data_IF_932567104945
#
_entry.id   IF_932567104945
#
_cell.length_a   1.000
_cell.length_b   1.000
_cell.length_c   1.000
_cell.angle_alpha   90.00
_cell.angle_beta   90.00
_cell.angle_gamma   90.00
#
_symmetry.space_group_name_H-M   'P 1'
#
loop_
_entity.id
_entity.type
_entity.pdbx_description
1 polymer ?
#
# COMPACT_ATOMS: atom_id res chain seq x y z
N UNK A 1 14.93 11.19 -50.05
CA UNK A 1 14.80 10.50 -48.79
C UNK A 1 15.29 11.83 -47.49
N UNK A 2 13.97 11.04 -46.75
CA UNK A 2 14.62 12.22 -45.64
C UNK A 2 15.21 11.56 -44.15
N UNK A 3 15.43 12.32 -43.55
CA UNK A 3 16.40 11.68 -42.36
C UNK A 3 16.27 12.15 -40.99
N UNK A 4 15.87 11.59 -39.43
CA UNK A 4 15.90 12.13 -38.40
C UNK A 4 16.93 12.85 -38.43
N UNK A 5 16.87 14.41 -37.08
CA UNK A 5 17.72 15.01 -36.83
C UNK A 5 19.33 14.88 -36.08
N UNK A 6 19.10 14.07 -35.16
CA UNK A 6 20.04 13.49 -34.21
C UNK A 6 20.86 12.11 -34.77
N UNK A 7 19.92 11.21 -35.52
CA UNK A 7 20.97 10.07 -35.69
C UNK A 7 20.59 9.55 -37.39
N UNK A 8 20.37 10.85 -38.02
CA UNK A 8 20.02 10.45 -39.51
C UNK A 8 19.28 9.51 -40.04
N UNK A 9 18.46 8.44 -39.62
CA UNK A 9 17.53 7.48 -39.91
C UNK A 9 16.96 7.70 -41.06
N UNK A 10 17.22 6.46 -42.25
CA UNK A 10 16.04 7.37 -43.49
C UNK A 10 14.65 6.95 -43.56
N UNK A 11 13.80 7.76 -43.40
CA UNK A 11 12.40 7.48 -44.17
C UNK A 11 11.81 8.15 -45.84
N UNK A 12 10.91 7.17 -46.12
CA UNK A 12 10.24 7.88 -47.47
C UNK A 12 9.46 9.31 -46.67
N UNK A 13 9.43 9.80 -48.03
CA UNK A 13 7.97 10.91 -47.66
C UNK A 13 7.01 10.99 -49.19
N UNK A 14 5.69 11.75 -49.17
CA UNK A 14 4.88 10.92 -50.07
C UNK A 14 4.84 10.63 -51.62
N UNK A 15 5.70 11.21 -51.91
CA UNK A 15 6.11 11.63 -53.18
C UNK A 15 6.10 10.39 -54.25
N UNK A 16 6.41 9.16 -53.61
CA UNK A 16 6.10 7.92 -54.13
C UNK A 16 5.73 6.94 -54.02
N UNK A 17 4.08 6.69 -54.43
CA UNK A 17 3.32 5.57 -54.17
C UNK A 17 2.98 4.60 -52.57
N UNK A 18 1.72 4.57 -52.65
CA UNK A 18 0.78 4.03 -51.62
C UNK A 18 0.50 5.24 -50.48
N UNK A 19 -0.87 5.69 -50.46
CA UNK A 19 -0.68 6.78 -49.42
C UNK A 19 -0.37 7.00 -48.04
N UNK A 20 -0.77 5.79 -47.60
CA UNK A 20 -0.41 5.64 -45.97
C UNK A 20 0.89 5.38 -45.80
N UNK A 21 1.68 4.51 -46.32
CA UNK A 21 2.95 3.95 -45.89
C UNK A 21 4.08 4.83 -45.93
N UNK A 22 4.74 5.79 -46.09
CA UNK A 22 5.28 7.09 -46.00
C UNK A 22 5.04 7.93 -44.41
N UNK A 23 3.69 7.66 -43.79
CA UNK A 23 3.41 7.98 -42.79
C UNK A 23 4.00 7.08 -41.90
N UNK A 24 4.07 5.99 -42.17
CA UNK A 24 4.32 4.65 -40.57
C UNK A 24 5.33 5.14 -40.83
N UNK A 25 6.72 4.76 -42.12
CA UNK A 25 7.83 4.40 -41.82
C UNK A 25 8.45 6.25 -41.67
N UNK A 26 7.51 6.95 -41.13
CA UNK A 26 8.42 8.44 -40.51
C UNK A 26 8.12 8.31 -39.08
N UNK A 27 6.88 7.88 -38.85
CA UNK A 27 6.65 7.25 -37.53
C UNK A 27 7.90 6.38 -36.56
N UNK A 28 7.82 5.47 -37.33
CA UNK A 28 9.17 4.12 -37.34
C UNK A 28 10.57 4.65 -36.94
N UNK A 29 10.93 5.87 -37.48
CA UNK A 29 11.94 5.84 -37.63
C UNK A 29 11.94 7.72 -36.60
N UNK A 30 11.46 8.34 -35.88
CA UNK A 30 11.03 8.89 -35.13
C UNK A 30 11.14 8.38 -33.82
N UNK A 31 10.48 7.16 -34.00
CA UNK A 31 10.38 6.02 -32.70
C UNK A 31 12.03 5.57 -32.35
N UNK A 32 12.38 5.01 -33.16
CA UNK A 32 14.35 4.58 -32.84
C UNK A 32 14.91 5.86 -32.72
N UNK A 33 14.93 6.87 -33.30
CA UNK A 33 15.47 8.03 -32.85
C UNK A 33 15.19 8.41 -31.31
N UNK A 34 14.36 8.26 -30.96
CA UNK A 34 13.51 8.30 -29.39
C UNK A 34 14.13 7.59 -28.78
N UNK A 35 14.19 6.42 -29.23
CA UNK A 35 14.73 5.03 -28.49
C UNK A 35 16.27 4.95 -28.12
N UNK A 36 17.11 5.43 -29.45
CA UNK A 36 18.63 5.55 -29.47
C UNK A 36 18.93 6.61 -28.36
N UNK A 37 18.22 8.14 -28.59
CA UNK A 37 18.74 9.30 -27.90
C UNK A 37 18.71 9.08 -26.37
N UNK A 38 17.53 8.21 -25.89
CA UNK A 38 17.16 7.96 -24.54
C UNK A 38 18.24 6.82 -23.89
N UNK A 39 18.75 6.06 -24.84
CA UNK A 39 19.67 4.92 -24.29
C UNK A 39 21.00 5.86 -24.73
N UNK A 40 21.39 6.70 -25.50
CA UNK A 40 22.77 7.37 -25.29
C UNK A 40 22.89 8.30 -23.86
N UNK A 41 21.53 9.06 -23.70
CA UNK A 41 21.30 10.09 -22.94
C UNK A 41 21.61 9.77 -21.28
N UNK A 42 21.33 8.09 -21.35
CA UNK A 42 21.87 6.96 -20.12
C UNK A 42 23.21 6.61 -19.81
N UNK A 43 23.84 6.74 -20.78
CA UNK A 43 25.31 6.44 -21.04
C UNK A 43 25.83 7.44 -21.28
N UNK A 44 25.48 8.74 -21.38
CA UNK A 44 26.54 9.95 -20.88
C UNK A 44 27.00 10.20 -19.52
N UNK A 45 28.34 10.41 -19.25
CA UNK A 45 28.76 10.94 -18.06
C UNK A 45 27.71 11.48 -16.61
N UNK A 46 27.02 12.19 -17.24
CA UNK A 46 25.94 12.83 -17.07
C UNK A 46 24.82 12.16 -16.53
N UNK A 47 24.35 11.21 -17.29
CA UNK A 47 23.14 10.33 -17.06
C UNK A 47 23.71 9.06 -16.22
N UNK A 48 25.02 8.89 -15.84
CA UNK A 48 25.79 7.86 -14.83
C UNK A 48 25.65 8.63 -13.44
N UNK A 49 26.23 9.28 -13.09
CA UNK A 49 26.78 10.45 -12.03
C UNK A 49 25.29 10.97 -11.30
N UNK A 50 25.19 10.03 -10.15
CA UNK A 50 24.39 10.23 -9.09
C UNK A 50 23.93 11.77 -9.16
N UNK A 51 22.69 12.40 -9.18
CA UNK A 51 22.37 13.69 -9.15
C UNK A 51 22.46 14.53 -7.11
N UNK A 52 23.31 14.88 -6.76
CA UNK A 52 23.51 15.27 -5.54
C UNK A 52 22.88 16.62 -4.99
N UNK A 53 22.12 17.16 -3.94
CA UNK A 53 21.17 18.01 -3.23
C UNK A 53 21.43 18.20 -2.00
N UNK A 54 21.44 19.11 -1.40
CA UNK A 54 21.81 19.19 0.25
C UNK A 54 20.08 18.78 0.61
N UNK A 55 19.04 19.05 -0.41
CA UNK A 55 17.58 19.39 0.22
C UNK A 55 16.95 18.74 -1.16
N UNK A 56 15.65 18.33 -0.51
CA UNK A 56 14.64 17.19 -1.35
C UNK A 56 14.21 18.37 -2.09
N UNK A 57 13.47 19.91 -2.51
CA UNK A 57 13.45 21.00 -2.81
C UNK A 57 14.76 21.12 -4.30
N UNK A 58 15.76 21.60 -3.36
CA UNK A 58 16.86 21.31 -4.23
C UNK A 58 17.16 19.92 -5.44
N UNK A 59 17.09 18.72 -4.92
CA UNK A 59 17.03 17.81 -6.04
C UNK A 59 15.76 18.38 -6.87
N UNK A 60 14.31 18.41 -6.72
CA UNK A 60 13.38 18.45 -7.32
C UNK A 60 13.27 19.02 -8.28
N UNK A 61 14.78 20.31 -7.93
CA UNK A 61 14.71 21.54 -9.36
C UNK A 61 15.83 21.19 -10.29
N UNK A 62 16.38 19.49 -10.29
CA UNK A 62 17.56 18.92 -11.12
C UNK A 62 16.28 18.36 -11.75
N UNK A 63 16.38 18.27 -13.43
CA UNK A 63 15.80 17.29 -14.35
C UNK A 63 16.49 16.34 -14.52
N UNK A 64 16.60 14.70 -14.34
CA UNK A 64 16.86 13.44 -14.31
C UNK A 64 16.86 13.26 -15.67
N UNK A 65 18.09 12.36 -15.76
CA UNK A 65 17.80 11.35 -16.71
C UNK A 65 16.70 9.79 -16.39
N UNK A 66 15.23 9.13 -17.27
CA UNK A 66 14.55 8.15 -16.65
C UNK A 66 15.64 7.01 -15.89
N UNK A 67 15.98 6.75 -14.70
CA UNK A 67 16.22 5.49 -14.29
C UNK A 67 17.79 6.08 -13.39
N UNK A 68 17.93 7.67 -13.26
CA UNK A 68 19.12 8.19 -12.76
C UNK A 68 19.19 8.40 -11.58
N UNK A 69 20.11 7.68 -10.52
CA UNK A 69 20.62 7.72 -8.93
C UNK A 69 20.48 9.26 -8.75
N UNK A 70 19.59 10.09 -7.87
CA UNK A 70 19.73 11.03 -6.90
C UNK A 70 20.28 10.94 -5.29
N UNK A 71 20.54 11.88 -4.95
CA UNK A 71 20.71 12.06 -3.14
C UNK A 71 20.56 12.95 -2.49
N UNK A 72 20.17 13.20 -1.35
CA UNK A 72 20.24 14.07 -0.51
C UNK A 72 20.27 14.03 0.21
N UNK A 73 21.55 14.82 1.02
CA UNK A 73 22.53 14.88 1.99
C UNK A 73 22.14 15.59 3.18
N UNK A 74 21.56 16.67 3.26
CA UNK A 74 21.35 17.69 4.49
C UNK A 74 19.53 18.50 4.52
N UNK A 75 18.82 17.66 4.02
CA UNK A 75 17.96 18.01 4.35
C UNK A 75 16.89 18.28 5.53
N UNK A 76 16.58 19.54 6.26
CA UNK A 76 16.46 20.26 7.71
C UNK A 76 15.72 18.31 8.23
N UNK A 77 14.54 17.74 7.36
CA UNK A 77 13.50 16.68 7.39
C UNK A 77 14.51 15.42 7.41
N UNK A 78 14.87 14.67 8.36
CA UNK A 78 15.64 13.86 8.19
C UNK A 78 15.33 12.67 7.35
N UNK A 79 13.81 12.40 7.26
CA UNK A 79 13.04 11.36 6.56
C UNK A 79 12.94 11.50 4.88
N UNK A 80 13.74 12.96 4.50
CA UNK A 80 14.17 13.50 3.21
C UNK A 80 15.32 12.90 2.75
N UNK A 81 16.42 12.98 3.56
CA UNK A 81 17.67 12.15 3.24
C UNK A 81 17.67 10.49 2.69
N UNK A 82 18.40 10.63 1.63
CA UNK A 82 19.02 9.52 1.28
C UNK A 82 19.10 9.43 -0.67
N UNK A 83 18.79 8.50 -0.91
CA UNK A 83 18.47 8.03 -2.13
C UNK A 83 17.50 7.84 -2.68
N UNK A 84 17.02 8.61 -4.49
CA UNK A 84 16.19 8.87 -5.15
C UNK A 84 16.30 8.24 -6.41
N UNK A 85 15.40 8.09 -7.12
CA UNK A 85 15.60 7.57 -8.42
C UNK A 85 14.29 8.39 -9.34
N UNK A 86 15.18 9.20 -10.33
CA UNK A 86 13.87 10.14 -11.32
C UNK A 86 13.36 9.10 -12.10
N UNK A 87 11.94 9.60 -12.30
CA UNK A 87 10.53 8.66 -13.08
C UNK A 87 10.84 8.75 -14.11
N UNK A 88 10.67 9.82 -14.94
CA UNK A 88 11.00 10.78 -16.36
C UNK A 88 10.33 11.69 -15.95
N UNK A 89 9.67 12.25 -14.68
CA UNK A 89 8.44 13.32 -14.19
C UNK A 89 9.34 13.69 -12.74
N UNK A 90 9.55 12.68 -11.79
CA UNK A 90 9.93 13.48 -10.61
C UNK A 90 11.04 12.67 -10.03
N UNK A 91 11.59 12.85 -8.95
CA UNK A 91 12.99 11.99 -7.92
C UNK A 91 11.55 11.33 -6.92
N UNK A 92 11.55 10.10 -6.64
CA UNK A 92 10.40 9.06 -6.02
C UNK A 92 11.54 8.37 -4.94
N UNK A 93 11.80 8.45 -3.74
CA UNK A 93 12.73 7.83 -2.67
C UNK A 93 12.96 6.16 -2.89
N UNK A 94 14.19 5.71 -2.61
CA UNK A 94 14.34 4.49 -2.42
C UNK A 94 13.67 3.63 -0.83
N UNK A 95 13.08 2.46 -0.96
CA UNK A 95 12.72 1.97 0.18
C UNK A 95 13.62 1.98 0.50
N UNK A 96 13.90 2.01 2.08
CA UNK A 96 15.25 1.21 3.31
C UNK A 96 14.10 0.51 3.91
N UNK A 97 15.53 -0.48 4.01
CA UNK A 97 15.02 -1.94 4.61
C UNK A 97 14.19 -1.40 6.26
N UNK A 98 14.07 -0.23 6.50
CA UNK A 98 13.69 0.68 8.31
C UNK A 98 11.59 0.98 7.35
N UNK A 99 11.97 0.79 6.20
CA UNK A 99 10.48 1.02 5.65
C UNK A 99 9.98 -0.02 5.42
N UNK A 100 10.35 -0.78 4.72
CA UNK A 100 10.18 -2.38 4.81
C UNK A 100 9.87 -3.36 6.18
N UNK A 101 10.57 -3.07 6.91
CA UNK A 101 10.58 -3.12 8.45
C UNK A 101 9.45 -3.00 8.90
N UNK A 102 9.42 -1.61 9.14
CA UNK A 102 7.92 -1.46 9.78
C UNK A 102 6.21 -1.56 9.24
N UNK A 103 6.55 -2.09 7.45
CA UNK A 103 5.18 -2.91 7.13
C UNK A 103 5.32 -4.65 7.23
N UNK A 104 6.60 -5.00 7.78
CA UNK A 104 6.29 -6.39 7.50
C UNK A 104 6.63 -6.80 9.17
N UNK A 105 6.77 -5.90 9.89
CA UNK A 105 6.90 -6.06 11.80
C UNK A 105 6.21 -7.14 11.98
N UNK A 106 6.34 -8.25 13.14
CA UNK A 106 4.90 -8.64 13.14
C UNK A 106 5.02 -8.90 14.83
N UNK A 107 3.96 -9.11 15.65
CA UNK A 107 4.81 -9.27 16.67
C UNK A 107 4.56 -10.85 16.97
N UNK A 108 5.47 -11.35 17.55
CA UNK A 108 6.30 -12.31 17.64
C UNK A 108 5.56 -13.89 17.80
N UNK A 109 4.58 -13.59 18.84
CA UNK A 109 3.46 -14.58 19.28
C UNK A 109 2.00 -14.26 19.09
N UNK A 110 1.05 -14.27 19.09
CA UNK A 110 -0.67 -13.97 19.66
C UNK A 110 -0.53 -13.47 20.89
N UNK A 111 -0.91 -12.23 21.20
CA UNK A 111 -1.44 -11.42 22.33
C UNK A 111 -2.96 -11.73 23.11
N UNK A 112 -3.21 -11.56 24.35
CA UNK A 112 -4.33 -11.81 24.68
C UNK A 112 -4.60 -9.92 25.17
N UNK A 113 -5.46 -10.08 24.81
CA UNK A 113 -6.07 -8.12 24.64
C UNK A 113 -7.42 -7.85 25.49
N UNK A 114 -7.99 -8.73 25.56
CA UNK A 114 -9.24 -8.81 26.08
C UNK A 114 -9.20 -10.01 26.71
N UNK A 115 -9.65 -10.45 28.04
CA UNK A 115 -9.42 -11.55 29.04
C UNK A 115 -11.09 -11.30 29.76
N UNK A 116 -11.80 -12.16 29.93
CA UNK A 116 -13.02 -12.16 31.33
C UNK A 116 -13.46 -13.73 31.59
N UNK A 117 -14.90 -13.18 32.37
CA UNK A 117 -15.49 -14.45 32.56
C UNK A 117 -16.19 -15.15 31.04
N UNK A 118 -16.42 -14.57 30.28
CA UNK A 118 -17.16 -14.76 29.02
C UNK A 118 -16.12 -15.12 28.14
N UNK A 119 -14.87 -15.46 28.20
CA UNK A 119 -14.00 -15.41 26.71
C UNK A 119 -12.76 -14.10 26.90
N UNK A 120 -11.89 -14.68 25.68
CA UNK A 120 -11.00 -14.09 24.90
C UNK A 120 -10.69 -13.17 23.74
N UNK A 121 -10.37 -12.22 23.50
CA UNK A 121 -10.26 -11.54 22.64
C UNK A 121 -8.31 -12.00 22.21
N UNK A 122 -7.96 -12.55 21.81
CA UNK A 122 -6.32 -12.77 21.11
C UNK A 122 -5.92 -12.05 19.77
N UNK A 123 -5.26 -11.41 20.04
CA UNK A 123 -4.60 -10.79 18.66
C UNK A 123 -3.40 -11.40 17.86
N UNK A 124 -3.28 -10.75 16.78
CA UNK A 124 -1.80 -11.06 15.80
C UNK A 124 -1.59 -9.83 15.27
N UNK A 125 -0.34 -8.87 15.10
CA UNK A 125 -0.60 -8.03 14.27
C UNK A 125 0.86 -8.23 13.17
N UNK A 126 0.40 -7.86 12.15
CA UNK A 126 1.61 -7.80 10.94
C UNK A 126 1.74 -6.28 10.01
N UNK A 127 2.52 -5.38 10.66
CA UNK A 127 2.45 -3.68 9.94
C UNK A 127 1.50 -3.31 10.12
N UNK A 128 0.45 -2.29 9.61
CA UNK A 128 -0.70 -1.93 10.11
C UNK A 128 -2.17 -2.97 9.88
N UNK A 129 -1.67 -3.92 9.90
CA UNK A 129 -2.77 -5.04 9.91
C UNK A 129 -3.12 -5.99 11.01
N UNK A 130 -4.32 -5.69 11.82
CA UNK A 130 -4.47 -6.65 13.10
C UNK A 130 -5.45 -7.96 12.09
N UNK A 131 -4.82 -9.10 13.22
CA UNK A 131 -5.84 -9.98 13.23
C UNK A 131 -6.47 -10.35 14.64
N UNK A 132 -7.77 -10.89 15.01
CA UNK A 132 -7.85 -11.05 16.39
C UNK A 132 -8.96 -12.36 16.06
N UNK A 133 -9.05 -12.89 17.11
CA UNK A 133 -9.57 -13.98 17.14
C UNK A 133 -10.55 -13.76 18.86
N UNK A 134 -11.77 -13.84 18.61
CA UNK A 134 -12.60 -14.35 20.04
C UNK A 134 -13.05 -15.64 19.72
N UNK A 135 -12.80 -15.95 21.10
CA UNK A 135 -13.38 -17.50 21.74
C UNK A 135 -13.72 -17.28 22.96
N UNK A 136 -15.49 -17.12 22.72
CA UNK A 136 -16.47 -16.75 23.56
C UNK A 136 -16.79 -17.92 24.41
N UNK A 137 -16.43 -18.06 25.47
CA UNK A 137 -17.37 -19.30 26.23
C UNK A 137 -19.19 -18.89 26.48
N UNK A 138 -19.98 -17.97 26.53
CA UNK A 138 -20.82 -17.97 26.32
C UNK A 138 -21.46 -16.66 25.82
N UNK A 139 -22.52 -16.59 24.91
CA UNK A 139 -23.31 -15.28 24.90
C UNK A 139 -24.65 -14.92 25.64
N UNK A 140 -25.29 -13.75 25.07
CA UNK A 140 -26.51 -13.03 25.87
C UNK A 140 -27.71 -14.42 25.12
N UNK A 141 -28.62 -14.32 25.25
CA UNK A 141 -29.89 -15.56 25.40
C UNK A 141 -31.16 -15.00 24.69
N UNK A 142 -30.89 -13.27 24.45
CA UNK A 142 -32.34 -12.95 23.94
C UNK A 142 -32.01 -12.50 22.73
N UNK A 143 -32.72 -13.09 21.33
CA UNK A 143 -33.39 -12.60 20.59
C UNK A 143 -32.78 -11.12 20.23
N UNK A 144 -31.85 -10.65 19.52
CA UNK A 144 -31.01 -9.42 19.41
C UNK A 144 -31.05 -8.58 21.08
N UNK A 145 -30.62 -9.81 21.78
CA UNK A 145 -29.66 -8.92 22.67
C UNK A 145 -28.19 -8.65 22.11
N UNK A 146 -27.49 -7.81 23.01
CA UNK A 146 -25.94 -7.48 22.81
C UNK A 146 -24.84 -7.84 23.92
N UNK A 147 -23.93 -8.25 24.10
CA UNK A 147 -22.90 -8.02 24.55
C UNK A 147 -21.51 -7.47 24.52
N UNK A 148 -20.88 -7.03 25.81
CA UNK A 148 -19.61 -6.15 25.89
C UNK A 148 -18.16 -7.45 25.30
N UNK A 149 -17.85 -7.59 24.96
CA UNK A 149 -15.90 -8.03 24.98
C UNK A 149 -15.55 -7.36 25.66
N UNK A 150 -15.53 -5.91 25.80
CA UNK A 150 -14.32 -4.87 26.06
C UNK A 150 -14.11 -3.95 25.21
N UNK A 151 -12.83 -3.66 25.67
CA UNK A 151 -11.87 -2.24 24.93
C UNK A 151 -10.55 -2.75 24.58
N UNK A 152 -9.88 -2.60 23.19
CA UNK A 152 -8.84 -3.13 22.39
C UNK A 152 -8.04 -1.85 23.35
N UNK A 153 -6.59 -2.10 23.42
CA UNK A 153 -5.74 -1.29 24.01
C UNK A 153 -5.35 -0.40 22.84
N UNK A 154 -4.37 0.72 22.44
CA UNK A 154 -4.81 2.21 22.26
C UNK A 154 -3.98 0.97 20.82
N UNK A 155 -3.09 0.59 20.30
CA UNK A 155 -2.52 0.36 19.35
C UNK A 155 -2.75 -1.18 18.80
N UNK A 156 -4.19 -1.59 19.01
CA UNK A 156 -4.89 -2.56 18.52
C UNK A 156 -6.70 -1.42 17.62
N UNK A 157 -6.67 -0.49 18.18
CA UNK A 157 -7.48 -0.06 17.80
C UNK A 157 -7.95 0.42 16.08
N UNK A 158 -9.00 0.25 15.59
CA UNK A 158 -9.21 0.58 14.15
C UNK A 158 -8.97 2.22 13.90
N UNK A 159 -8.80 2.37 12.46
CA UNK A 159 -8.93 3.79 12.70
C UNK A 159 -10.27 4.34 12.19
N UNK A 160 -11.36 3.57 12.12
CA UNK A 160 -12.78 3.90 12.08
C UNK A 160 -13.69 2.73 12.69
N UNK A 161 -14.86 3.18 12.66
CA UNK A 161 -15.61 2.32 13.42
C UNK A 161 -16.26 1.74 12.32
N UNK A 162 -15.84 0.02 12.40
CA UNK A 162 -16.07 -1.29 11.98
C UNK A 162 -17.48 -2.06 12.50
N UNK A 163 -17.95 -2.83 11.40
CA UNK A 163 -18.76 -3.49 11.54
C UNK A 163 -18.70 -4.78 10.69
N UNK A 164 -18.40 -5.42 11.23
CA UNK A 164 -18.34 -7.17 10.98
C UNK A 164 -19.86 -8.41 10.70
N UNK A 165 -20.40 -8.20 9.89
CA UNK A 165 -21.75 -9.36 10.08
C UNK A 165 -21.07 -10.93 9.92
N UNK A 166 -22.12 -11.27 10.66
CA UNK A 166 -22.28 -12.71 10.61
C UNK A 166 -20.81 -13.27 10.97
N UNK A 167 -20.51 -12.84 12.35
CA UNK A 167 -19.82 -13.93 13.55
C UNK A 167 -20.83 -15.28 13.78
N UNK A 168 -20.48 -16.27 14.70
CA UNK A 168 -21.16 -16.68 15.30
C UNK A 168 -20.83 -17.96 14.94
N UNK A 169 -21.51 -19.39 15.71
CA UNK A 169 -21.59 -20.51 15.69
C UNK A 169 -22.55 -21.39 14.55
N UNK A 170 -23.51 -21.05 14.74
CA UNK A 170 -24.05 -21.72 13.68
C UNK A 170 -25.28 -20.44 12.75
N UNK A 171 -25.72 -21.31 11.67
CA UNK A 171 -27.24 -20.54 11.17
C UNK A 171 -28.42 -19.81 11.64
N UNK A 172 -27.82 -20.51 13.22
CA UNK A 172 -29.38 -19.75 13.99
C UNK A 172 -28.71 -18.59 15.01
N UNK A 173 -27.51 -18.84 15.67
CA UNK A 173 -26.59 -18.23 16.35
C UNK A 173 -25.77 -17.13 15.38
N UNK A 174 -26.24 -16.00 14.71
CA UNK A 174 -25.31 -15.27 14.22
C UNK A 174 -25.21 -13.65 14.97
N UNK A 175 -24.22 -12.99 14.97
CA UNK A 175 -23.74 -12.28 15.84
C UNK A 175 -23.09 -10.99 14.38
N UNK A 176 -23.21 -9.55 15.01
CA UNK A 176 -23.06 -8.67 13.98
C UNK A 176 -21.55 -8.51 15.37
N UNK A 177 -20.30 -8.18 15.17
CA UNK A 177 -19.19 -7.52 15.94
C UNK A 177 -18.85 -6.61 15.59
N UNK A 178 -19.12 -5.61 16.25
CA UNK A 178 -18.70 -4.21 16.28
C UNK A 178 -17.28 -3.39 17.04
N UNK A 179 -16.66 -3.06 16.48
CA UNK A 179 -15.01 -2.08 16.71
C UNK A 179 -15.19 -0.99 16.63
N UNK A 180 -15.60 0.02 17.69
CA UNK A 180 -15.36 1.15 17.56
C UNK A 180 -13.98 1.59 16.86
N UNK A 181 -13.50 3.08 17.12
CA UNK A 181 -12.43 3.87 16.67
C UNK A 181 -11.77 4.16 17.73
N UNK A 182 -12.08 4.20 19.25
CA UNK A 182 -11.63 4.28 20.56
C UNK A 182 -11.68 2.15 21.48
N UNK A 183 -11.83 1.50 20.73
CA UNK A 183 -11.30 0.24 20.74
C UNK A 183 -12.52 -0.41 21.23
N UNK A 184 -13.67 0.32 21.55
CA UNK A 184 -14.79 -0.77 22.45
C UNK A 184 -15.48 -1.39 21.25
N UNK A 185 -15.36 -2.92 21.71
CA UNK A 185 -15.65 -3.97 21.25
C UNK A 185 -17.01 -4.87 22.05
N UNK A 186 -18.25 -4.92 20.96
CA UNK A 186 -19.41 -5.54 21.20
C UNK A 186 -19.75 -6.41 20.35
N UNK A 187 -20.69 -7.16 20.71
CA UNK A 187 -21.70 -7.92 19.85
C UNK A 187 -23.15 -7.87 19.55
N UNK A 188 -23.76 -7.91 18.77
CA UNK A 188 -25.29 -7.76 18.84
C UNK A 188 -25.92 -9.28 17.73
N UNK A 189 -26.61 -10.01 18.89
CA UNK A 189 -27.58 -11.54 18.72
C UNK A 189 -28.16 -11.01 17.37
N UNK A 190 -28.28 -11.75 15.97
CA UNK A 190 -28.91 -11.65 14.81
C UNK A 190 -30.28 -12.32 14.72
N UNK A 191 -31.48 -12.38 14.50
CA UNK A 191 -31.97 -13.10 14.74
C UNK A 191 -32.98 -14.15 15.80
N UNK A 192 -34.06 -14.96 15.97
CA UNK A 192 -35.21 -15.44 16.63
C UNK A 192 -34.31 -16.16 17.59
N UNK A 193 -33.51 -17.73 17.21
CA UNK A 193 -32.89 -18.70 18.50
C UNK A 193 -31.89 -18.39 18.77
N UNK A 194 -31.64 -18.00 20.00
CA UNK A 194 -30.22 -17.88 20.51
C UNK A 194 -30.15 -18.67 21.40
N UNK A 195 -29.16 -18.92 22.02
CA UNK A 195 -28.06 -19.59 23.12
C UNK A 195 -27.29 -19.56 24.31
N UNK A 196 -27.11 -19.58 25.27
CA UNK A 196 -26.15 -19.32 26.04
C UNK A 196 -24.34 -19.75 25.25
N UNK A 197 -24.47 -20.33 24.43
CA UNK A 197 -23.17 -21.34 24.20
C UNK A 197 -22.20 -20.43 23.58
N UNK A 198 -21.18 -21.34 23.46
CA UNK A 198 -19.74 -20.44 22.89
C UNK A 198 -19.64 -20.29 21.71
N UNK A 199 -19.32 -18.78 21.08
CA UNK A 199 -18.98 -18.32 19.92
C UNK A 199 -17.54 -18.37 19.55
N UNK A 200 -17.05 -17.98 18.41
CA UNK A 200 -15.96 -17.47 18.05
C UNK A 200 -15.77 -16.98 16.56
N UNK A 201 -15.17 -16.18 16.36
CA UNK A 201 -14.78 -15.83 15.01
C UNK A 201 -13.24 -15.39 14.37
N UNK A 202 -12.90 -15.38 13.84
CA UNK A 202 -11.22 -14.52 13.55
C UNK A 202 -11.78 -13.20 12.47
N UNK A 203 -11.11 -12.15 12.80
CA UNK A 203 -11.62 -10.70 12.28
C UNK A 203 -10.30 -10.43 11.88
N UNK A 204 -10.15 -9.96 10.45
CA UNK A 204 -8.95 -8.80 10.43
C UNK A 204 -9.17 -7.32 10.24
N UNK A 205 -8.27 -6.49 10.05
CA UNK A 205 -8.86 -5.63 10.26
C UNK A 205 -7.45 -4.19 10.28
N UNK A 206 -7.40 -3.01 9.73
CA UNK A 206 -6.67 -2.22 9.66
C UNK A 206 -6.40 -1.45 10.68
N UNK A 207 -5.12 -1.35 12.10
CA UNK A 207 -5.12 -0.26 12.85
C UNK A 207 -4.48 0.88 12.65
N UNK A 208 -4.59 2.00 13.71
CA UNK A 208 -4.60 3.25 13.50
C UNK A 208 -2.99 3.22 13.79
#
# INVERSE_FOLDING_TARGET
MKTTPIYGLPYIEPADLVSSAPAQFKTMAEGFETALNEVDSRNTPAGVKPAIATTLEALAGIAGVTGQTGYVTADPAESNNGPYCWTGSAWLRYATMNDIAAVTAADPEPVKLIENTYGTVTGYRRGKTATIRISWKSSATGSWNDGIFGTLPEGWRPPMDLNFSYGGRDGANQKVIRIKADGYMTYDNQGGTQSNSAFGCSITYAIA
#
